data_IF_414574489652
#
_entry.id   IF_414574489652
#
_cell.length_a   1.000
_cell.length_b   1.000
_cell.length_c   1.000
_cell.angle_alpha   90.00
_cell.angle_beta   90.00
_cell.angle_gamma   90.00
#
_symmetry.space_group_name_H-M   'P 1'
#
loop_
_entity.id
_entity.type
_entity.pdbx_description
1 polymer ?
#
# COMPACT_ATOMS: atom_id res chain seq x y z
N UNK A 1 22.25 -7.68 -9.68
CA UNK A 1 21.32 -6.11 -9.92
C UNK A 1 21.23 -6.12 -8.28
N UNK A 2 22.09 -5.32 -7.53
CA UNK A 2 21.91 -5.40 -5.79
C UNK A 2 21.49 -4.24 -5.85
N UNK A 3 20.34 -4.39 -4.66
CA UNK A 3 18.88 -2.88 -4.25
C UNK A 3 19.85 -2.18 -3.28
N UNK A 4 19.53 -1.06 -3.30
CA UNK A 4 20.94 -0.10 -1.86
C UNK A 4 19.31 -0.55 -0.93
N UNK A 5 19.86 -1.04 0.44
CA UNK A 5 18.94 -1.23 1.23
C UNK A 5 19.52 -0.26 2.73
N UNK A 6 18.93 0.23 3.16
CA UNK A 6 18.96 0.71 4.49
C UNK A 6 20.04 0.23 5.58
N UNK A 7 20.68 1.11 6.63
CA UNK A 7 22.06 0.08 7.73
C UNK A 7 20.62 -1.60 7.91
N UNK A 8 22.11 -2.48 8.23
CA UNK A 8 21.90 -3.39 8.29
C UNK A 8 21.26 -4.07 9.22
N UNK A 9 20.95 -3.38 10.82
CA UNK A 9 20.28 -3.18 11.64
C UNK A 9 18.71 -3.27 11.33
N UNK A 10 18.11 -1.83 10.43
CA UNK A 10 16.99 -2.14 10.06
C UNK A 10 16.30 -3.48 9.10
N UNK A 11 17.33 -3.83 8.25
CA UNK A 11 16.61 -5.00 7.23
C UNK A 11 16.71 -6.40 8.61
N UNK A 12 17.69 -6.58 9.57
CA UNK A 12 17.81 -7.56 10.67
C UNK A 12 16.52 -7.54 11.36
N UNK A 13 15.76 -6.22 11.77
CA UNK A 13 15.20 -5.70 12.52
C UNK A 13 13.34 -6.49 11.51
N UNK A 14 13.40 -6.18 10.53
CA UNK A 14 12.01 -6.20 9.91
C UNK A 14 12.35 -7.72 9.18
N UNK A 15 13.48 -8.52 8.88
CA UNK A 15 13.32 -10.24 8.85
C UNK A 15 13.11 -10.90 9.72
N UNK A 16 13.08 -10.35 11.22
CA UNK A 16 12.18 -11.00 12.36
C UNK A 16 11.17 -11.07 12.52
N UNK A 17 11.06 -8.92 12.22
CA UNK A 17 9.32 -8.57 12.98
C UNK A 17 8.51 -9.15 12.03
N UNK A 18 9.00 -9.24 11.05
CA UNK A 18 7.45 -9.41 9.83
C UNK A 18 7.30 -10.63 9.89
N UNK A 19 7.86 -12.26 9.40
CA UNK A 19 7.74 -13.64 9.45
C UNK A 19 6.80 -13.38 11.17
N UNK A 20 7.37 -12.95 12.75
CA UNK A 20 6.63 -12.72 13.83
C UNK A 20 5.06 -12.03 13.69
N UNK A 21 5.01 -11.15 12.81
CA UNK A 21 3.63 -10.21 12.55
C UNK A 21 2.59 -11.31 11.96
N UNK A 22 3.53 -12.03 10.96
CA UNK A 22 2.66 -12.91 9.62
C UNK A 22 2.51 -14.41 10.68
N UNK A 23 3.28 -14.31 11.48
CA UNK A 23 2.53 -15.80 12.56
C UNK A 23 1.37 -15.27 13.71
N UNK A 24 1.86 -14.09 13.93
CA UNK A 24 0.60 -13.03 14.80
C UNK A 24 -0.59 -13.20 13.89
N UNK A 25 -0.94 -13.03 12.86
CA UNK A 25 -1.97 -13.02 12.39
C UNK A 25 -2.77 -14.20 11.50
N UNK A 26 -1.88 -15.21 11.36
CA UNK A 26 -2.51 -16.65 10.64
C UNK A 26 -2.96 -17.17 12.21
N UNK A 27 -2.41 -16.80 13.28
CA UNK A 27 -2.99 -17.65 14.71
C UNK A 27 -4.14 -16.80 15.58
N UNK A 28 -4.34 -15.22 14.33
CA UNK A 28 -5.62 -14.14 15.20
C UNK A 28 -4.93 -14.20 16.47
N UNK A 29 -3.23 -13.52 17.01
CA UNK A 29 -3.08 -13.15 17.88
C UNK A 29 -3.09 -11.36 17.75
N UNK A 30 -4.52 -11.12 18.58
CA UNK A 30 -4.45 -9.49 18.67
C UNK A 30 -3.14 -8.40 18.77
N UNK A 31 -2.42 -9.02 20.01
CA UNK A 31 -1.21 -7.98 20.31
C UNK A 31 -0.20 -8.18 19.68
N UNK A 32 0.01 -9.43 18.88
CA UNK A 32 1.34 -9.49 17.60
C UNK A 32 0.73 -8.32 16.55
N UNK A 33 -0.71 -8.34 16.23
CA UNK A 33 -0.93 -6.69 15.33
C UNK A 33 -0.39 -5.40 15.85
N UNK A 34 -0.80 -5.50 16.96
CA UNK A 34 -0.45 -4.05 17.35
C UNK A 34 1.02 -3.86 17.68
N UNK A 35 1.74 -4.70 18.27
CA UNK A 35 3.34 -4.71 18.26
C UNK A 35 3.94 -4.68 16.84
N UNK A 36 3.86 -5.85 16.36
CA UNK A 36 4.44 -6.38 15.14
C UNK A 36 4.29 -5.06 13.95
N UNK A 37 3.17 -4.47 13.50
CA UNK A 37 3.30 -3.79 12.75
C UNK A 37 4.10 -2.45 12.69
N UNK A 38 3.66 -1.43 14.11
CA UNK A 38 4.82 -0.52 14.42
C UNK A 38 5.92 -0.95 14.44
N UNK A 39 6.64 -2.23 15.22
CA UNK A 39 7.57 -2.59 14.88
C UNK A 39 8.57 -2.40 13.62
N UNK A 40 8.09 -3.03 12.66
CA UNK A 40 8.17 -3.68 11.52
C UNK A 40 8.32 -2.10 10.53
N UNK A 41 7.72 -1.31 10.93
CA UNK A 41 7.59 0.06 10.42
C UNK A 41 8.74 0.92 10.45
N UNK A 42 9.01 0.76 12.17
CA UNK A 42 10.19 1.61 12.50
C UNK A 42 11.62 0.99 12.50
N UNK A 43 11.73 0.04 11.70
CA UNK A 43 12.41 -0.39 10.59
C UNK A 43 13.15 0.31 10.42
N UNK A 44 12.20 0.55 8.95
CA UNK A 44 12.64 1.25 7.67
C UNK A 44 12.85 2.88 8.34
N UNK A 45 12.19 3.37 9.30
CA UNK A 45 11.85 4.89 9.58
C UNK A 45 13.08 5.37 10.46
N UNK A 46 13.30 4.50 11.28
CA UNK A 46 14.52 4.68 11.83
C UNK A 46 15.86 4.37 11.20
N UNK A 47 16.32 4.12 10.10
CA UNK A 47 17.22 4.58 9.39
C UNK A 47 17.31 5.89 8.84
N UNK A 48 15.98 6.06 8.45
CA UNK A 48 15.57 7.29 7.42
C UNK A 48 15.56 8.23 7.89
N UNK A 49 15.33 8.62 9.27
CA UNK A 49 15.61 9.52 10.16
C UNK A 49 17.16 9.55 10.77
N UNK A 50 17.75 8.58 11.25
CA UNK A 50 19.35 8.95 11.40
C UNK A 50 20.04 9.78 10.01
N UNK A 51 19.77 8.68 8.37
CA UNK A 51 20.25 9.25 7.45
C UNK A 51 19.72 10.95 7.33
N UNK A 52 18.88 11.24 7.45
CA UNK A 52 18.02 12.71 7.24
C UNK A 52 18.85 14.02 8.56
N UNK A 53 18.98 13.24 9.61
CA UNK A 53 19.42 14.49 10.50
C UNK A 53 20.87 14.46 10.70
N UNK A 54 21.54 13.79 9.67
CA UNK A 54 23.09 13.63 10.05
C UNK A 54 23.32 14.59 8.17
N UNK A 55 22.71 14.39 7.03
CA UNK A 55 22.80 14.95 6.00
C UNK A 55 21.35 15.14 5.32
N UNK A 56 21.02 16.40 5.96
CA UNK A 56 19.97 16.60 5.03
C UNK A 56 19.45 17.07 4.03
N UNK A 57 18.87 16.45 3.10
CA UNK A 57 18.18 16.80 2.02
C UNK A 57 17.09 17.02 1.42
N UNK A 58 16.44 18.10 0.49
CA UNK A 58 15.22 17.77 0.30
C UNK A 58 14.20 16.58 0.18
N UNK A 59 15.12 15.66 -0.75
CA UNK A 59 15.28 14.43 -1.15
C UNK A 59 14.17 13.54 0.13
N UNK A 60 15.54 13.11 0.95
CA UNK A 60 15.58 12.77 2.07
C UNK A 60 14.88 13.10 3.16
N UNK A 61 14.41 14.16 3.08
CA UNK A 61 13.38 14.52 4.28
C UNK A 61 11.78 14.31 3.62
N UNK A 62 11.63 14.59 1.65
CA UNK A 62 10.25 14.06 1.84
C UNK A 62 9.92 12.79 1.71
N UNK A 63 11.22 12.06 1.27
CA UNK A 63 10.81 10.33 1.56
C UNK A 63 11.12 9.71 3.06
N UNK A 64 11.72 10.51 4.18
CA UNK A 64 11.60 10.17 5.17
C UNK A 64 9.84 10.62 5.78
N UNK A 65 9.53 11.78 5.64
CA UNK A 65 7.65 12.30 5.71
C UNK A 65 7.02 10.75 5.17
N UNK A 66 7.14 10.60 4.56
CA UNK A 66 6.67 9.03 3.26
C UNK A 66 6.69 7.76 4.47
N UNK A 67 7.75 7.64 4.67
CA UNK A 67 8.08 6.59 5.92
C UNK A 67 7.08 6.51 7.00
N UNK A 68 7.04 8.34 7.43
CA UNK A 68 6.46 8.64 8.74
C UNK A 68 5.07 8.46 8.76
N UNK A 69 4.29 9.06 7.78
CA UNK A 69 2.77 8.73 7.21
C UNK A 69 2.37 7.73 7.47
N UNK A 70 3.31 6.82 6.43
CA UNK A 70 3.12 5.31 6.53
C UNK A 70 2.81 4.32 7.95
N UNK A 71 3.58 4.81 8.72
CA UNK A 71 3.63 4.51 10.40
C UNK A 71 2.37 4.92 10.71
N UNK A 72 2.33 5.95 10.65
CA UNK A 72 0.34 6.69 11.30
C UNK A 72 -0.36 6.08 10.56
N UNK A 73 -0.21 5.34 9.12
CA UNK A 73 -1.31 4.97 8.66
C UNK A 73 -1.31 3.48 9.21
N UNK A 74 -0.31 2.82 8.99
CA UNK A 74 -0.07 1.11 10.08
C UNK A 74 -0.73 0.95 11.54
N UNK A 75 -0.63 2.35 12.41
CA UNK A 75 -1.20 2.57 13.53
C UNK A 75 -2.50 2.84 13.29
N UNK A 76 -3.09 3.16 12.64
CA UNK A 76 -4.20 3.85 12.42
C UNK A 76 -5.09 2.93 11.97
N UNK A 77 -4.67 1.88 10.90
CA UNK A 77 -5.13 0.72 10.34
C UNK A 77 -5.54 -0.33 11.34
N UNK A 78 -5.17 -0.12 12.48
CA UNK A 78 -5.06 -1.56 13.65
C UNK A 78 -6.52 -1.91 13.79
N UNK A 79 -7.11 -2.58 13.66
CA UNK A 79 -8.99 -2.92 14.15
C UNK A 79 -8.87 -2.74 15.66
N UNK A 80 -10.15 -1.82 15.92
CA UNK A 80 -10.39 -1.75 17.60
C UNK A 80 -10.42 -3.19 18.13
N UNK A 81 -10.17 -3.74 19.36
CA UNK A 81 -10.31 -5.02 20.07
C UNK A 81 -11.93 -5.70 19.85
N UNK A 82 -12.80 -4.49 19.90
CA UNK A 82 -14.18 -5.14 19.49
C UNK A 82 -14.60 -5.41 18.06
N UNK A 83 -13.68 -5.00 17.06
CA UNK A 83 -14.11 -5.36 16.01
C UNK A 83 -13.03 -6.23 15.41
N UNK A 84 -12.13 -6.24 15.94
CA UNK A 84 -11.36 -7.71 16.34
C UNK A 84 -12.00 -9.06 16.60
N UNK A 85 -12.89 -8.71 17.62
CA UNK A 85 -13.13 -10.38 18.23
C UNK A 85 -14.46 -10.31 17.79
N UNK A 86 -15.74 -9.80 16.72
CA UNK A 86 -16.55 -9.65 16.20
C UNK A 86 -15.81 -10.39 14.53
N UNK A 87 -14.93 -10.45 13.90
CA UNK A 87 -14.04 -10.75 12.59
C UNK A 87 -13.51 -12.21 13.21
N UNK A 88 -12.88 -12.19 14.21
CA UNK A 88 -12.52 -13.71 14.87
C UNK A 88 -13.76 -14.83 15.12
N UNK A 89 -14.81 -14.46 15.88
CA UNK A 89 -15.82 -15.27 15.99
C UNK A 89 -16.79 -15.64 15.26
N UNK A 90 -17.03 -17.13 14.87
CA UNK A 90 -17.86 -17.66 13.56
C UNK A 90 -19.17 -17.36 14.10
N UNK A 91 -20.15 -16.46 12.86
CA UNK A 91 -21.32 -15.92 13.04
C UNK A 91 -22.17 -17.51 13.36
N UNK A 92 -22.78 -17.56 14.02
CA UNK A 92 -23.79 -18.97 14.40
C UNK A 92 -24.48 -19.01 13.06
N UNK A 93 -24.59 -20.49 12.45
CA UNK A 93 -25.17 -21.09 11.05
C UNK A 93 -26.53 -20.82 11.56
N UNK A 94 -27.17 -19.96 11.68
CA UNK A 94 -28.98 -19.87 11.74
C UNK A 94 -29.60 -19.81 10.56
N UNK A 95 -29.68 -21.12 10.13
CA UNK A 95 -30.27 -21.56 8.91
C UNK A 95 -31.65 -20.64 8.71
N UNK A 96 -31.87 -19.96 7.54
CA UNK A 96 -33.16 -19.42 7.26
C UNK A 96 -32.90 -17.71 7.67
N UNK A 97 -31.87 -17.35 7.35
CA UNK A 97 -31.59 -15.49 6.82
C UNK A 97 -31.03 -15.11 5.75
N UNK A 98 -31.86 -15.08 4.96
CA UNK A 98 -30.51 -14.11 3.42
C UNK A 98 -30.12 -13.78 3.63
N UNK A 99 -28.74 -13.96 3.08
CA UNK A 99 -27.15 -13.73 3.72
C UNK A 99 -27.20 -12.25 3.44
N UNK A 100 -27.47 -11.42 5.25
CA UNK A 100 -27.37 -9.95 5.34
C UNK A 100 -25.94 -9.49 4.64
N UNK A 101 -26.64 -9.00 3.31
CA UNK A 101 -25.45 -7.70 3.00
C UNK A 101 -24.92 -7.25 3.90
N UNK A 102 -23.11 -7.66 3.92
CA UNK A 102 -22.32 -6.71 5.10
C UNK A 102 -22.57 -4.96 4.60
N UNK A 103 -23.32 -4.77 5.83
CA UNK A 103 -23.39 -3.13 5.50
C UNK A 103 -22.18 -3.01 6.38
N UNK A 104 -20.21 -2.41 5.78
CA UNK A 104 -19.16 -2.68 5.85
C UNK A 104 -19.01 -0.96 6.49
N UNK A 105 -19.76 -0.76 7.73
CA UNK A 105 -19.33 0.54 8.06
C UNK A 105 -18.23 0.64 8.55
N UNK A 106 -17.29 1.37 7.98
CA UNK A 106 -15.83 1.32 7.49
C UNK A 106 -15.60 2.25 8.68
N UNK A 107 -14.53 2.34 9.61
CA UNK A 107 -13.86 2.83 10.77
C UNK A 107 -13.62 4.29 10.61
N UNK A 108 -13.75 5.59 11.18
CA UNK A 108 -13.21 7.01 10.97
C UNK A 108 -11.67 6.37 10.84
N UNK A 109 -11.54 5.46 11.68
CA UNK A 109 -9.84 4.98 11.92
C UNK A 109 -9.00 4.64 10.44
N UNK A 110 -9.91 3.64 10.23
CA UNK A 110 -9.37 3.47 8.84
C UNK A 110 -9.71 4.28 7.89
N UNK A 111 -10.82 5.25 7.92
CA UNK A 111 -10.57 6.44 6.58
C UNK A 111 -9.40 7.33 6.86
N UNK A 112 -9.10 7.77 8.13
CA UNK A 112 -7.84 8.26 8.06
C UNK A 112 -6.43 7.61 8.42
N UNK A 113 -6.43 6.56 7.99
CA UNK A 113 -5.39 5.82 7.84
C UNK A 113 -5.14 5.53 6.19
N UNK A 114 -5.75 5.17 5.42
CA UNK A 114 -5.95 5.78 3.91
C UNK A 114 -5.06 6.70 3.46
N UNK A 115 -6.00 7.79 4.61
CA UNK A 115 -5.69 9.09 4.32
C UNK A 115 -3.97 9.30 4.25
N UNK A 116 -3.72 8.75 5.67
CA UNK A 116 -2.14 8.73 5.97
C UNK A 116 -1.31 8.36 4.94
N UNK A 117 -1.88 7.05 4.17
CA UNK A 117 -1.32 6.53 2.92
C UNK A 117 -0.99 7.51 2.22
N UNK A 118 -1.94 8.12 1.72
CA UNK A 118 -2.04 8.97 0.73
C UNK A 118 -1.03 9.90 0.95
N UNK A 119 -0.63 10.68 2.21
CA UNK A 119 -0.09 11.54 2.37
C UNK A 119 1.13 11.17 1.71
N UNK A 120 1.90 9.57 2.05
CA UNK A 120 3.04 8.86 2.05
C UNK A 120 3.37 9.07 0.52
N UNK A 121 2.11 8.97 0.01
CA UNK A 121 2.61 8.66 -1.04
C UNK A 121 2.95 9.96 -2.00
N UNK A 122 2.04 10.89 -1.83
CA UNK A 122 2.58 12.10 -2.01
C UNK A 122 3.79 12.92 -1.75
N UNK A 123 4.04 12.20 -0.69
CA UNK A 123 5.59 12.70 0.11
C UNK A 123 7.09 11.92 -1.31
N UNK A 124 6.12 10.33 -1.53
CA UNK A 124 7.21 9.86 -2.81
C UNK A 124 7.37 10.36 -3.89
N UNK A 125 5.89 10.85 -4.22
CA UNK A 125 5.65 11.65 -5.47
C UNK A 125 6.98 13.23 -5.56
N UNK A 126 6.66 13.87 -4.20
CA UNK A 126 7.67 15.30 -4.27
C UNK A 126 9.11 15.06 -3.96
N UNK A 127 9.54 13.76 -3.44
CA UNK A 127 11.22 13.18 -3.43
C UNK A 127 11.30 12.95 -4.87
N UNK A 128 10.33 12.19 -5.56
CA UNK A 128 10.51 11.96 -6.99
C UNK A 128 11.09 12.77 -8.17
N UNK A 129 10.17 14.12 -7.76
CA UNK A 129 10.07 15.21 -8.61
C UNK A 129 11.09 15.98 -8.31
N UNK A 130 11.56 16.06 -6.99
CA UNK A 130 12.79 17.03 -6.85
C UNK A 130 14.58 16.53 -7.27
N UNK A 131 14.26 14.77 -6.90
CA UNK A 131 15.21 14.42 -7.58
C UNK A 131 15.09 13.65 -8.73
N UNK A 132 14.93 14.93 -9.71
CA UNK A 132 14.86 14.65 -11.71
C UNK A 132 15.50 15.90 -11.99
N UNK A 133 16.42 15.26 -13.14
CA UNK A 133 17.00 16.09 -14.28
C UNK A 133 15.81 16.27 -15.06
N UNK A 134 15.33 15.56 -15.82
CA UNK A 134 13.94 15.32 -17.03
C UNK A 134 12.87 14.31 -16.76
N UNK A 135 11.83 14.61 -17.07
CA UNK A 135 10.37 14.10 -16.75
C UNK A 135 9.86 13.49 -18.07
N UNK A 136 10.39 12.62 -18.88
CA UNK A 136 9.30 11.67 -19.76
C UNK A 136 7.84 12.06 -19.79
N UNK A 137 7.49 12.88 -20.13
CA UNK A 137 6.12 13.43 -19.87
C UNK A 137 5.30 12.10 -20.87
N UNK A 138 4.97 11.81 -22.11
CA UNK A 138 4.68 10.40 -22.84
C UNK A 138 4.55 9.45 -21.86
N UNK A 139 5.54 9.07 -21.16
CA UNK A 139 6.00 7.82 -20.32
C UNK A 139 4.98 7.74 -19.01
N UNK A 140 5.32 9.02 -18.19
CA UNK A 140 4.05 9.26 -17.36
C UNK A 140 2.53 9.10 -17.49
N UNK A 141 2.86 9.88 -18.49
CA UNK A 141 0.97 9.84 -18.70
C UNK A 141 0.10 8.23 -19.15
N UNK A 142 1.37 7.58 -20.14
CA UNK A 142 0.72 6.35 -20.77
C UNK A 142 1.09 4.83 -19.30
N UNK A 143 1.71 5.71 -18.45
CA UNK A 143 2.19 4.49 -17.44
C UNK A 143 0.82 5.13 -16.35
N UNK A 144 0.80 6.44 -16.04
CA UNK A 144 -0.39 6.85 -15.06
C UNK A 144 -1.77 6.36 -15.77
N UNK A 145 -2.15 6.52 -16.98
CA UNK A 145 -3.45 6.01 -17.67
C UNK A 145 -3.51 4.00 -17.29
N UNK A 146 -2.83 3.81 -17.95
CA UNK A 146 -2.24 2.31 -17.81
C UNK A 146 -2.92 1.88 -16.45
N UNK A 147 -2.51 2.63 -15.21
CA UNK A 147 -2.66 2.29 -13.67
C UNK A 147 -3.82 2.46 -13.29
N UNK A 148 -4.82 3.55 -13.75
CA UNK A 148 -5.74 3.73 -13.77
C UNK A 148 -6.88 2.68 -14.78
N UNK A 149 -6.75 2.39 -15.61
CA UNK A 149 -7.00 1.23 -16.48
C UNK A 149 -7.20 0.27 -15.96
N UNK A 150 -5.68 -0.09 -15.37
CA UNK A 150 -5.83 -1.65 -14.50
C UNK A 150 -6.86 -1.73 -13.13
N UNK A 151 -6.61 -0.48 -12.54
CA UNK A 151 -7.29 -0.41 -11.17
C UNK A 151 -9.19 -0.04 -11.40
N UNK A 152 -9.15 0.34 -12.75
CA UNK A 152 -10.82 -0.42 -13.46
C UNK A 152 -11.00 -1.55 -13.15
N UNK A 153 -10.33 -1.98 -14.29
CA UNK A 153 -10.58 -3.55 -15.15
C UNK A 153 -10.34 -4.39 -13.52
N UNK A 154 -9.83 -4.41 -12.45
CA UNK A 154 -9.63 -5.02 -10.75
C UNK A 154 -10.64 -5.14 -10.30
N UNK A 155 -11.99 -3.60 -10.76
CA UNK A 155 -12.83 -3.58 -9.97
C UNK A 155 -12.72 -2.34 -8.81
N UNK A 156 -11.57 -1.93 -8.56
CA UNK A 156 -11.15 -0.86 -7.34
C UNK A 156 -11.94 0.36 -7.83
N UNK A 157 -12.22 0.95 -8.77
CA UNK A 157 -12.48 2.05 -9.45
C UNK A 157 -13.64 1.30 -10.13
N UNK A 158 -14.95 1.26 -9.77
CA UNK A 158 -16.02 0.66 -9.68
C UNK A 158 -17.44 2.09 -9.82
N UNK A 159 -18.11 2.48 -11.48
CA UNK A 159 -18.59 3.32 -11.49
C UNK A 159 -20.40 3.08 -10.71
N UNK A 160 -20.75 4.43 -10.48
CA UNK A 160 -22.04 3.69 -9.50
C UNK A 160 -22.86 3.26 -10.22
N UNK A 161 -23.77 2.04 -10.07
CA UNK A 161 -24.57 1.50 -10.67
C UNK A 161 -25.65 1.94 -10.69
N UNK A 162 -25.91 2.50 -12.10
CA UNK A 162 -27.40 2.99 -13.34
C UNK A 162 -26.53 4.80 -13.89
N UNK A 163 -25.18 4.71 -13.55
CA UNK A 163 -24.62 5.67 -14.26
C UNK A 163 -24.31 5.68 -15.75
N UNK A 164 -24.87 6.48 -16.41
CA UNK A 164 -24.28 7.23 -18.17
C UNK A 164 -23.04 6.72 -18.53
N UNK A 165 -21.51 6.66 -17.33
CA UNK A 165 -20.54 6.11 -17.82
C UNK A 165 -20.62 4.36 -17.82
N UNK A 166 -21.14 3.70 -16.88
CA UNK A 166 -21.52 2.33 -17.10
C UNK A 166 -22.33 1.71 -18.14
N UNK A 167 -23.13 2.63 -18.54
CA UNK A 167 -24.12 2.42 -19.96
C UNK A 167 -23.46 2.09 -21.77
N UNK A 168 -22.39 3.16 -21.11
CA UNK A 168 -21.46 3.47 -22.68
C UNK A 168 -19.90 3.02 -22.19
N UNK A 169 -19.71 2.20 -21.39
CA UNK A 169 -17.76 1.20 -21.36
C UNK A 169 -18.14 0.02 -22.02
N UNK A 170 -17.26 -0.32 -22.79
CA UNK A 170 -16.83 -1.47 -23.57
C UNK A 170 -16.78 -2.64 -22.40
N UNK A 171 -16.30 -3.72 -22.77
CA UNK A 171 -16.47 -5.27 -22.41
C UNK A 171 -15.69 -5.30 -21.04
N UNK A 172 -14.22 -4.68 -21.42
CA UNK A 172 -13.53 -4.25 -20.26
C UNK A 172 -13.60 -3.54 -19.21
N UNK A 173 -14.89 -2.35 -19.32
CA UNK A 173 -14.85 -1.61 -18.61
C UNK A 173 -16.09 -2.02 -17.52
N UNK A 174 -16.37 -3.67 -17.80
CA UNK A 174 -17.64 -4.08 -17.06
C UNK A 174 -16.78 -5.43 -16.00
N UNK A 175 -16.09 -5.47 -16.28
CA UNK A 175 -15.47 -6.55 -15.52
C UNK A 175 -14.84 -6.20 -14.39
N UNK A 176 -15.46 -6.88 -13.17
CA UNK A 176 -15.02 -6.49 -11.50
C UNK A 176 -14.22 -7.85 -11.09
N UNK A 177 -13.10 -8.27 -12.06
CA UNK A 177 -12.04 -9.29 -11.58
C UNK A 177 -11.97 -9.86 -10.35
N UNK A 178 -11.86 -8.97 -9.02
CA UNK A 178 -11.51 -9.02 -7.89
C UNK A 178 -12.85 -9.20 -7.11
N UNK A 179 -13.95 -8.86 -7.96
CA UNK A 179 -15.14 -9.08 -7.23
C UNK A 179 -15.48 -8.06 -5.75
N UNK A 180 -14.65 -6.66 -6.23
CA UNK A 180 -14.64 -5.82 -5.14
C UNK A 180 -16.40 -5.31 -4.96
N UNK A 181 -16.82 -4.34 -3.65
CA UNK A 181 -17.81 -3.97 -3.83
C UNK A 181 -17.26 -2.78 -2.35
N UNK A 182 -17.00 -1.80 -3.36
CA UNK A 182 -16.84 -0.37 -2.35
C UNK A 182 -17.94 0.21 -1.62
N UNK A 183 -18.00 0.89 -0.60
CA UNK A 183 -19.10 1.16 -0.25
C UNK A 183 -19.36 2.59 -0.71
N UNK A 184 -20.59 3.27 -0.81
CA UNK A 184 -20.40 4.74 -1.31
C UNK A 184 -19.68 5.73 -0.47
N UNK A 185 -19.57 5.86 0.70
CA UNK A 185 -18.97 6.57 1.24
C UNK A 185 -17.22 6.44 1.11
N UNK A 186 -16.71 5.71 0.87
CA UNK A 186 -15.31 5.35 0.65
C UNK A 186 -15.49 5.30 -1.22
N UNK A 187 -16.01 5.73 -1.98
CA UNK A 187 -15.65 5.70 -3.07
C UNK A 187 -15.40 6.90 -3.49
N UNK A 188 -14.93 8.11 -2.89
CA UNK A 188 -14.15 9.19 -3.14
C UNK A 188 -12.97 9.08 -2.45
N UNK A 189 -13.05 8.36 -1.73
CA UNK A 189 -11.34 8.34 -1.19
C UNK A 189 -10.75 7.36 -1.90
N UNK A 190 -11.47 6.35 -1.72
CA UNK A 190 -10.53 5.20 -2.61
C UNK A 190 -10.27 5.56 -4.25
N UNK A 191 -10.98 6.50 -4.57
CA UNK A 191 -10.84 6.92 -6.21
C UNK A 191 -9.57 8.04 -6.01
N UNK A 192 -8.85 9.16 -4.70
CA UNK A 192 -8.39 9.55 -4.93
C UNK A 192 -7.56 9.06 -4.90
N UNK A 193 -7.03 8.08 -3.43
CA UNK A 193 -6.05 7.42 -3.53
C UNK A 193 -5.44 6.68 -4.56
N UNK A 194 -6.24 5.88 -5.45
CA UNK A 194 -5.93 5.30 -6.41
C UNK A 194 -5.25 6.06 -7.53
N UNK A 195 -5.79 7.03 -7.18
CA UNK A 195 -4.89 8.50 -8.92
C UNK A 195 -3.68 8.48 -8.08
N UNK A 196 -3.64 9.12 -6.41
CA UNK A 196 -1.98 9.00 -6.10
C UNK A 196 -1.25 8.44 -5.99
N UNK A 197 -1.14 6.82 -6.11
CA UNK A 197 -0.40 5.69 -6.55
C UNK A 197 -0.45 5.43 -7.56
N UNK A 198 -1.38 6.12 -8.61
CA UNK A 198 -0.96 6.07 -9.97
C UNK A 198 -0.10 6.82 -10.36
N UNK A 199 -0.26 7.94 -10.10
CA UNK A 199 0.62 9.21 -9.99
C UNK A 199 2.22 8.84 -9.42
N UNK A 200 2.35 8.26 -8.58
CA UNK A 200 3.71 7.93 -7.42
C UNK A 200 4.89 7.05 -8.40
N UNK A 201 3.66 5.79 -9.27
CA UNK A 201 4.01 4.46 -10.48
C UNK A 201 4.67 5.94 -11.48
N UNK A 202 4.23 6.48 -12.11
CA UNK A 202 4.12 6.99 -13.75
C UNK A 202 5.34 8.03 -12.90
N UNK A 203 5.59 8.70 -11.97
CA UNK A 203 6.75 9.55 -11.52
C UNK A 203 7.61 8.74 -11.39
N UNK A 204 7.55 7.40 -10.63
CA UNK A 204 8.94 6.65 -10.57
C UNK A 204 9.53 5.96 -11.64
N UNK A 205 8.36 5.27 -12.57
CA UNK A 205 9.24 5.09 -14.25
C UNK A 205 9.58 6.27 -14.95
N UNK A 206 8.91 7.52 -15.11
CA UNK A 206 9.32 8.37 -15.99
C UNK A 206 10.57 9.70 -15.52
N UNK A 207 10.68 9.79 -14.18
CA UNK A 207 11.64 10.56 -13.58
C UNK A 207 13.22 10.17 -13.92
N UNK A 208 14.04 10.80 -14.79
CA UNK A 208 15.46 10.57 -14.59
C UNK A 208 15.83 11.07 -13.47
N UNK A 209 16.17 10.46 -12.15
CA UNK A 209 17.15 10.71 -11.22
C UNK A 209 18.25 11.29 -11.55
N UNK A 210 19.11 12.56 -10.71
CA UNK A 210 19.93 13.15 -10.39
C UNK A 210 20.69 12.05 -9.54
N UNK A 211 21.02 12.12 -8.27
CA UNK A 211 21.50 11.22 -7.25
C UNK A 211 21.60 9.88 -7.74
N UNK A 212 22.97 9.34 -7.85
CA UNK A 212 23.21 7.87 -8.27
C UNK A 212 23.54 6.81 -6.98
N UNK A 213 23.20 5.88 -7.27
CA UNK A 213 23.23 4.87 -6.06
C UNK A 213 24.48 4.02 -6.00
N UNK A 214 24.96 3.71 -4.56
CA UNK A 214 26.53 3.08 -4.44
C UNK A 214 25.99 1.85 -5.18
N UNK A 215 25.23 1.44 -5.69
CA UNK A 215 24.92 -0.23 -6.06
C UNK A 215 24.51 -0.47 -7.71
N UNK A 216 24.70 -1.47 -8.36
CA UNK A 216 24.66 -2.02 -9.64
C UNK A 216 22.89 -1.39 -10.42
N UNK A 217 21.68 -1.21 -9.18
CA UNK A 217 20.73 -1.45 -9.97
C UNK A 217 20.62 0.51 -10.10
N UNK A 218 20.16 0.96 -11.28
CA UNK A 218 19.30 2.54 -10.95
C UNK A 218 18.95 2.53 -10.42
N UNK A 219 18.98 4.56 -9.96
CA UNK A 219 17.84 4.89 -8.84
C UNK A 219 16.51 4.83 -8.80
N UNK A 220 16.37 5.42 -10.49
CA UNK A 220 15.04 4.90 -11.43
C UNK A 220 14.42 3.45 -11.01
N UNK A 221 15.07 2.55 -11.06
CA UNK A 221 14.75 1.00 -11.09
C UNK A 221 14.23 0.81 -10.03
N UNK A 222 14.95 1.36 -8.73
CA UNK A 222 14.81 0.87 -7.27
C UNK A 222 13.44 1.69 -6.67
N UNK A 223 13.64 2.91 -7.35
CA UNK A 223 12.37 3.85 -7.41
C UNK A 223 10.74 2.98 -7.71
N UNK A 224 11.14 2.42 -8.77
CA UNK A 224 10.48 1.72 -10.20
C UNK A 224 9.70 0.50 -9.22
N UNK A 225 10.92 -0.21 -8.65
CA UNK A 225 10.22 -1.77 -7.86
C UNK A 225 9.70 -1.18 -6.68
N UNK A 226 9.91 -0.37 -5.83
CA UNK A 226 9.40 0.42 -4.45
C UNK A 226 7.94 0.65 -5.02
N UNK A 227 7.23 1.30 -5.92
CA UNK A 227 6.29 1.76 -6.39
C UNK A 227 5.04 1.21 -6.88
N UNK A 228 6.15 -0.44 -7.55
CA UNK A 228 5.22 -1.19 -7.99
C UNK A 228 4.77 -2.54 -7.01
N UNK A 229 5.76 -2.72 -6.26
CA UNK A 229 5.26 -3.62 -4.88
C UNK A 229 4.25 -2.79 -3.72
N UNK A 230 4.16 -1.64 -3.61
CA UNK A 230 3.26 -0.84 -2.85
C UNK A 230 2.03 -0.99 -3.60
N UNK A 231 1.75 -0.40 -5.21
CA UNK A 231 0.76 -0.91 -6.00
C UNK A 231 -0.20 -2.28 -5.86
N UNK A 232 0.92 -3.13 -5.81
CA UNK A 232 0.12 -4.80 -5.71
C UNK A 232 0.11 -5.12 -4.45
N UNK A 233 0.88 -4.22 -3.20
CA UNK A 233 0.29 -4.69 -2.09
C UNK A 233 -0.86 -3.94 -1.45
N UNK A 234 -1.17 -2.90 -2.02
CA UNK A 234 -2.62 -2.10 -1.85
C UNK A 234 -4.13 -2.86 -2.54
N UNK A 235 -3.51 -3.29 -3.79
CA UNK A 235 -4.47 -4.65 -4.42
C UNK A 235 -4.92 -5.77 -3.43
N UNK A 236 -3.66 -5.96 -2.49
CA UNK A 236 -4.02 -7.38 -1.55
C UNK A 236 -4.84 -6.38 -0.49
N UNK A 237 -4.78 -5.25 0.09
CA UNK A 237 -5.61 -4.34 1.38
C UNK A 237 -7.00 -4.01 0.77
N UNK A 238 -6.85 -3.08 -0.57
CA UNK A 238 -8.33 -3.44 -1.05
C UNK A 238 -9.37 -4.60 -1.41
N UNK A 239 -8.55 -6.05 -1.98
CA UNK A 239 -9.31 -7.27 -1.63
C UNK A 239 -9.48 -7.74 -0.55
N UNK A 240 -8.55 -7.83 0.53
CA UNK A 240 -9.28 -7.50 1.95
C UNK A 240 -10.52 -6.79 2.48
N UNK A 241 -10.36 -5.66 2.46
CA UNK A 241 -10.99 -4.57 3.15
C UNK A 241 -12.66 -4.67 1.98
N UNK A 242 -12.53 -5.05 0.50
CA UNK A 242 -13.75 -4.58 -0.03
C UNK A 242 -14.42 -6.11 -0.71
N UNK A 243 -13.79 -7.12 -0.38
CA UNK A 243 -14.24 -8.42 -1.10
C UNK A 243 -15.40 -8.50 -0.87
N UNK A 244 -16.88 -9.20 -1.75
CA UNK A 244 -18.39 -9.57 -1.46
C UNK A 244 -18.09 -10.60 -0.64
N UNK A 245 -16.63 -11.88 -0.73
CA UNK A 245 -16.77 -13.18 -0.26
C UNK A 245 -16.19 -12.94 1.17
N UNK A 246 -16.98 -13.23 2.08
CA UNK A 246 -15.83 -13.79 3.44
C UNK A 246 -14.55 -14.73 2.48
N UNK A 247 -13.19 -14.31 3.29
CA UNK A 247 -12.65 -14.84 3.03
C UNK A 247 -12.16 -15.94 3.98
N UNK A 248 -12.97 -16.90 3.48
CA UNK A 248 -12.38 -18.08 4.31
C UNK A 248 -10.85 -18.47 4.97
N UNK A 249 -10.41 -18.07 5.99
CA UNK A 249 -8.86 -18.59 6.37
C UNK A 249 -8.50 -20.05 6.07
N UNK A 250 -8.58 -20.27 4.80
CA UNK A 250 -8.33 -21.62 4.11
C UNK A 250 -6.75 -21.95 3.98
N UNK A 251 -6.02 -22.87 3.85
CA UNK A 251 -4.58 -23.45 3.66
C UNK A 251 -3.59 -22.02 3.19
N UNK A 252 -4.58 -21.21 1.94
CA UNK A 252 -3.75 -20.23 1.24
C UNK A 252 -3.60 -18.90 2.20
N UNK A 253 -4.86 -18.48 2.81
CA UNK A 253 -4.74 -17.67 4.56
C UNK A 253 -3.07 -16.83 4.27
N UNK A 254 -2.18 -17.55 5.13
CA UNK A 254 -1.06 -17.52 5.19
C UNK A 254 -0.33 -17.19 4.38
N UNK A 255 -0.05 -17.16 2.95
CA UNK A 255 0.64 -17.00 1.78
C UNK A 255 -0.22 -15.59 1.35
N UNK A 256 -1.27 -15.34 1.17
CA UNK A 256 -2.03 -14.27 1.18
C UNK A 256 -1.50 -12.93 1.90
N UNK A 257 -1.44 -13.17 3.24
CA UNK A 257 -0.44 -12.41 4.28
C UNK A 257 0.34 -12.13 4.26
N UNK A 258 1.31 -13.29 4.07
CA UNK A 258 2.31 -13.04 3.57
C UNK A 258 3.60 -11.93 2.36
N UNK A 259 2.20 -12.23 1.20
CA UNK A 259 2.68 -11.40 -0.07
C UNK A 259 2.45 -9.61 0.19
N UNK A 260 1.44 -9.86 0.86
CA UNK A 260 0.46 -8.69 1.29
C UNK A 260 1.87 -7.71 1.73
N UNK A 261 1.93 -8.07 2.90
CA UNK A 261 2.39 -7.33 3.85
C UNK A 261 4.52 -7.38 3.80
N UNK A 262 4.47 -8.76 3.08
CA UNK A 262 6.01 -8.55 2.36
C UNK A 262 6.39 -7.73 1.45
N UNK A 263 5.50 -7.63 0.35
CA UNK A 263 5.61 -6.36 -0.69
C UNK A 263 5.21 -5.08 -0.05
N UNK A 264 4.33 -4.84 1.15
CA UNK A 264 4.52 -3.47 1.69
C UNK A 264 5.78 -3.16 2.45
N UNK A 265 5.98 -3.74 3.08
CA UNK A 265 7.08 -3.84 4.35
C UNK A 265 8.56 -3.49 3.43
N UNK A 266 8.70 -4.61 2.63
CA UNK A 266 9.70 -4.59 1.64
C UNK A 266 10.06 -3.27 0.56
N UNK A 267 8.28 -3.19 0.20
CA UNK A 267 8.63 -2.05 -0.63
C UNK A 267 9.27 -0.59 0.24
N UNK A 268 8.90 -0.55 1.11
CA UNK A 268 8.73 0.68 2.24
C UNK A 268 10.89 0.96 2.33
N UNK A 269 11.06 -0.73 2.44
CA UNK A 269 13.05 -0.88 2.57
C UNK A 269 13.17 -0.38 0.94
N UNK A 270 12.85 -0.68 0.30
CA UNK A 270 13.33 -0.66 -0.99
C UNK A 270 13.51 0.87 -1.03
N UNK A 271 12.27 1.75 -1.02
CA UNK A 271 12.21 3.13 -0.83
C UNK A 271 13.19 3.61 0.13
N UNK A 272 13.32 3.47 1.50
CA UNK A 272 14.33 3.83 2.67
C UNK A 272 15.76 3.34 1.95
N UNK A 273 16.05 2.50 0.99
CA UNK A 273 17.55 2.30 0.84
C UNK A 273 17.43 3.81 -0.25
N UNK A 274 16.80 4.34 -0.90
CA UNK A 274 17.22 5.24 -1.73
C UNK A 274 18.00 6.31 -0.98
N UNK A 275 17.43 6.41 0.00
CA UNK A 275 18.58 7.53 0.62
C UNK A 275 20.06 7.48 0.70
N UNK A 276 20.57 6.55 0.43
CA UNK A 276 22.01 6.21 0.40
C UNK A 276 22.32 6.81 -1.16
N UNK A 277 21.56 7.44 -1.40
CA UNK A 277 22.22 8.21 -2.84
C UNK A 277 22.89 9.09 -2.62
N UNK A 278 23.72 9.83 -3.74
CA UNK A 278 24.84 10.30 -3.46
C UNK A 278 24.92 11.72 -5.11
#
# INVERSE_FOLDING_TARGET
>A
MDVSLPPKPAVYLLLVSLPTLILCEVNSIYIGHFLGKPISSLAFLSGAIYLTLHEPSPYRNFITWGLFFSLIGDILLIPSRSEYAKDTKPTPRTANKPIAEKEVSISASFQAGIGAFAAAHIAYILAFLEDTQSISWPVFASVAVASLLAARWLGVLYPKPGSELEASGGLLMRSNVLGLSVPDDMRHLVCVYTLIISCMVASAVSTVPVLQLPTSMSMQSQRTLGAVMFVISDIFVAKDAFSKKRVDKGGYFWLQCSLGWGLYFWGQMVLAGTLNGV
#
